data_IF_582323462270
#
_entry.id   IF_582323462270
#
_cell.length_a   1.000
_cell.length_b   1.000
_cell.length_c   1.000
_cell.angle_alpha   90.00
_cell.angle_beta   90.00
_cell.angle_gamma   90.00
#
_symmetry.space_group_name_H-M   'P 1'
#
loop_
_entity.id
_entity.type
_entity.pdbx_description
1 polymer ?
#
# COMPACT_ATOMS: atom_id res chain seq x y z
N UNK A 1 7.73 5.46 26.73
CA UNK A 1 7.39 4.70 25.50
C UNK A 1 5.92 4.81 25.18
N UNK A 2 5.55 4.40 23.96
CA UNK A 2 4.17 4.50 23.53
C UNK A 2 3.77 3.26 22.75
N UNK A 3 3.09 2.34 23.42
CA UNK A 3 2.56 1.15 22.77
C UNK A 3 1.53 1.55 21.73
N UNK A 4 1.72 1.10 20.48
CA UNK A 4 0.86 1.51 19.37
C UNK A 4 -0.57 0.99 19.51
N UNK A 5 -1.52 1.92 19.40
CA UNK A 5 -2.93 1.56 19.39
C UNK A 5 -3.44 1.55 17.96
N UNK A 6 -4.69 1.18 17.76
CA UNK A 6 -5.24 1.06 16.41
C UNK A 6 -5.11 2.36 15.61
N UNK A 7 -5.15 3.50 16.29
CA UNK A 7 -4.98 4.79 15.63
C UNK A 7 -3.55 5.02 15.21
N UNK A 8 -2.62 4.63 16.05
CA UNK A 8 -1.22 4.64 15.66
C UNK A 8 -1.03 3.86 14.37
N UNK A 9 -1.75 2.75 14.26
CA UNK A 9 -1.71 1.93 13.06
C UNK A 9 -2.36 2.62 11.86
N UNK A 10 -3.59 3.09 12.04
CA UNK A 10 -4.32 3.76 10.94
C UNK A 10 -3.59 5.00 10.46
N UNK A 11 -2.94 5.72 11.37
CA UNK A 11 -2.18 6.91 11.01
C UNK A 11 -0.87 6.56 10.31
N UNK A 12 -0.20 5.49 10.76
CA UNK A 12 1.05 5.08 10.14
C UNK A 12 0.84 4.33 8.82
N UNK A 13 -0.34 3.77 8.62
CA UNK A 13 -0.66 3.08 7.35
C UNK A 13 -0.20 3.88 6.13
N UNK A 14 -0.54 5.19 6.04
CA UNK A 14 -0.06 6.05 4.95
C UNK A 14 1.46 6.04 4.79
N UNK A 15 2.18 6.10 5.89
CA UNK A 15 3.64 6.15 5.84
C UNK A 15 4.19 4.78 5.48
N UNK A 16 3.57 3.75 6.04
CA UNK A 16 3.88 2.37 5.70
C UNK A 16 3.74 2.13 4.21
N UNK A 17 2.67 2.63 3.61
CA UNK A 17 2.43 2.45 2.19
C UNK A 17 3.33 3.38 1.38
N UNK A 18 3.60 4.55 1.93
CA UNK A 18 4.56 5.46 1.34
C UNK A 18 5.91 4.77 1.26
N UNK A 19 6.15 3.90 2.23
CA UNK A 19 7.34 3.09 2.26
C UNK A 19 7.21 1.85 1.38
N UNK A 20 6.02 1.27 1.38
CA UNK A 20 5.72 0.12 0.55
C UNK A 20 5.98 0.46 -0.91
N UNK A 21 5.83 1.73 -1.24
CA UNK A 21 5.90 2.17 -2.62
C UNK A 21 7.10 3.09 -2.91
N UNK A 22 7.79 3.58 -1.87
CA UNK A 22 8.92 4.50 -2.09
C UNK A 22 10.01 3.86 -2.95
N UNK A 23 10.21 2.57 -2.76
CA UNK A 23 11.17 1.82 -3.53
C UNK A 23 10.88 1.94 -5.02
N UNK A 24 9.62 1.75 -5.39
CA UNK A 24 9.21 1.79 -6.78
C UNK A 24 9.20 3.22 -7.33
N UNK A 25 8.91 4.18 -6.46
CA UNK A 25 8.93 5.58 -6.86
C UNK A 25 10.36 6.04 -7.12
N UNK A 26 11.29 5.61 -6.26
CA UNK A 26 12.69 5.95 -6.44
C UNK A 26 13.38 5.07 -7.46
N UNK A 27 12.64 4.11 -8.00
CA UNK A 27 13.17 3.22 -9.03
C UNK A 27 13.64 4.00 -10.25
N UNK A 28 14.82 3.69 -10.74
CA UNK A 28 15.32 4.31 -11.96
C UNK A 28 14.83 3.53 -13.17
N UNK A 29 13.60 3.80 -13.56
CA UNK A 29 12.97 3.12 -14.68
C UNK A 29 13.36 3.76 -15.99
N UNK A 30 14.02 4.93 -15.91
CA UNK A 30 14.48 5.63 -17.10
C UNK A 30 15.58 4.85 -17.81
N UNK A 31 16.09 3.84 -17.11
CA UNK A 31 17.04 2.89 -17.68
C UNK A 31 16.37 2.14 -18.84
N UNK A 32 15.04 2.18 -18.85
CA UNK A 32 14.24 1.48 -19.84
C UNK A 32 13.71 2.47 -20.89
N UNK A 33 13.38 1.99 -22.11
CA UNK A 33 12.73 2.81 -23.13
C UNK A 33 11.49 3.51 -22.63
N UNK A 34 11.07 4.54 -23.35
CA UNK A 34 9.93 5.35 -22.93
C UNK A 34 8.73 4.48 -22.64
N UNK A 35 8.31 3.65 -23.59
CA UNK A 35 7.04 2.94 -23.48
C UNK A 35 7.03 1.96 -22.30
N UNK A 36 8.09 1.20 -22.14
CA UNK A 36 8.16 0.21 -21.06
C UNK A 36 8.33 0.91 -19.72
N UNK A 37 9.11 1.98 -19.71
CA UNK A 37 9.27 2.78 -18.51
C UNK A 37 7.98 3.54 -18.21
N UNK A 38 7.27 3.91 -19.26
CA UNK A 38 5.89 4.41 -19.16
C UNK A 38 4.99 3.41 -18.49
N UNK A 39 5.23 2.16 -18.74
CA UNK A 39 4.56 1.10 -17.99
C UNK A 39 4.88 1.24 -16.50
N UNK A 40 6.10 1.68 -16.21
CA UNK A 40 6.47 2.09 -14.85
C UNK A 40 5.86 3.46 -14.53
N UNK A 41 5.62 4.27 -15.55
CA UNK A 41 4.96 5.56 -15.39
C UNK A 41 3.53 5.34 -14.89
N UNK A 42 2.91 4.31 -15.43
CA UNK A 42 1.60 3.85 -14.97
C UNK A 42 1.72 3.27 -13.58
N UNK A 43 2.80 2.53 -13.34
CA UNK A 43 3.12 2.06 -12.00
C UNK A 43 3.23 3.25 -11.05
N UNK A 44 3.85 4.31 -11.53
CA UNK A 44 4.02 5.52 -10.75
C UNK A 44 2.69 6.17 -10.47
N UNK A 45 1.94 6.47 -11.51
CA UNK A 45 0.68 7.13 -11.34
C UNK A 45 -0.27 6.31 -10.48
N UNK A 46 -0.40 5.03 -10.82
CA UNK A 46 -1.33 4.15 -10.12
C UNK A 46 -0.86 3.73 -8.72
N UNK A 47 0.44 3.64 -8.46
CA UNK A 47 0.92 3.24 -7.13
C UNK A 47 1.01 4.44 -6.21
N UNK A 48 1.41 5.57 -6.78
CA UNK A 48 1.34 6.82 -6.07
C UNK A 48 -0.14 7.11 -5.76
N UNK A 49 -0.99 6.93 -6.76
CA UNK A 49 -2.45 6.88 -6.56
C UNK A 49 -2.84 5.85 -5.49
N UNK A 50 -2.25 4.67 -5.55
CA UNK A 50 -2.59 3.58 -4.63
C UNK A 50 -2.28 3.96 -3.20
N UNK A 51 -1.16 4.64 -3.00
CA UNK A 51 -0.82 5.16 -1.69
C UNK A 51 -1.91 6.10 -1.22
N UNK A 52 -2.33 6.94 -2.14
CA UNK A 52 -3.27 8.00 -1.84
C UNK A 52 -4.71 7.50 -1.69
N UNK A 53 -5.08 6.44 -2.40
CA UNK A 53 -6.39 5.83 -2.19
C UNK A 53 -6.48 5.33 -0.76
N UNK A 54 -5.35 4.84 -0.28
CA UNK A 54 -5.21 4.46 1.10
C UNK A 54 -5.13 5.73 1.95
N UNK A 55 -4.53 6.77 1.37
CA UNK A 55 -4.48 8.07 2.01
C UNK A 55 -5.88 8.56 2.34
N UNK A 56 -6.79 8.44 1.38
CA UNK A 56 -8.16 8.83 1.60
C UNK A 56 -8.94 7.80 2.39
N UNK A 57 -8.55 6.55 2.35
CA UNK A 57 -9.24 5.54 3.12
C UNK A 57 -9.00 5.78 4.60
N UNK A 58 -7.77 6.14 4.94
CA UNK A 58 -7.43 6.55 6.29
C UNK A 58 -8.16 7.85 6.63
N UNK A 59 -8.20 8.77 5.66
CA UNK A 59 -8.90 10.03 5.84
C UNK A 59 -10.39 9.79 6.08
N UNK A 60 -10.94 8.77 5.42
CA UNK A 60 -12.34 8.39 5.59
C UNK A 60 -12.60 8.05 7.05
N UNK A 61 -11.74 7.24 7.64
CA UNK A 61 -11.88 6.85 9.04
C UNK A 61 -11.61 8.06 9.94
N UNK A 62 -10.74 8.93 9.47
CA UNK A 62 -10.28 10.08 10.23
C UNK A 62 -11.31 11.21 10.28
N UNK A 63 -12.33 11.17 9.42
CA UNK A 63 -13.28 12.28 9.37
C UNK A 63 -14.57 11.96 10.14
N UNK A 64 -14.46 11.10 11.15
CA UNK A 64 -15.58 10.81 12.04
C UNK A 64 -15.09 10.43 13.43
N UNK A 65 -15.64 11.10 14.44
CA UNK A 65 -15.10 11.11 15.80
C UNK A 65 -15.20 9.76 16.50
N UNK A 66 -16.31 9.06 16.30
CA UNK A 66 -16.50 7.75 16.92
C UNK A 66 -15.42 6.78 16.44
N UNK A 67 -15.23 6.75 15.13
CA UNK A 67 -14.21 5.91 14.52
C UNK A 67 -12.82 6.26 15.02
N UNK A 68 -12.49 7.56 14.96
CA UNK A 68 -11.18 8.02 15.40
C UNK A 68 -10.93 7.66 16.86
N UNK A 69 -11.90 7.96 17.72
CA UNK A 69 -11.75 7.77 19.15
C UNK A 69 -11.46 6.31 19.51
N UNK A 70 -12.12 5.39 18.82
CA UNK A 70 -11.90 3.97 19.07
C UNK A 70 -10.50 3.54 18.68
N UNK A 71 -10.00 4.11 17.60
CA UNK A 71 -8.64 3.84 17.16
C UNK A 71 -7.63 4.28 18.23
N UNK A 72 -7.80 5.47 18.76
CA UNK A 72 -6.87 5.99 19.76
C UNK A 72 -7.14 5.39 21.13
N UNK A 73 -8.39 5.09 21.37
CA UNK A 73 -8.77 4.51 22.62
C UNK A 73 -9.37 5.53 23.56
N UNK A 74 -10.14 6.44 23.01
CA UNK A 74 -10.74 7.50 23.78
C UNK A 74 -12.12 7.09 24.28
N UNK B 1 26.65 -11.11 -3.30
CA UNK B 1 26.31 -9.67 -3.19
C UNK B 1 25.29 -9.26 -4.23
N UNK B 2 24.03 -9.54 -3.95
CA UNK B 2 22.96 -9.27 -4.90
C UNK B 2 22.18 -8.02 -4.49
N UNK B 3 22.61 -6.88 -4.99
CA UNK B 3 21.87 -5.65 -4.83
C UNK B 3 20.52 -5.78 -5.55
N UNK B 4 19.41 -5.56 -4.81
CA UNK B 4 18.06 -5.79 -5.33
C UNK B 4 17.78 -5.04 -6.63
N UNK B 5 17.34 -5.79 -7.63
CA UNK B 5 16.97 -5.21 -8.91
C UNK B 5 15.60 -4.55 -8.81
N UNK B 6 15.22 -3.73 -9.78
CA UNK B 6 13.92 -3.08 -9.76
C UNK B 6 12.77 -4.09 -9.68
N UNK B 7 12.97 -5.28 -10.23
CA UNK B 7 11.95 -6.33 -10.14
C UNK B 7 11.85 -6.85 -8.72
N UNK B 8 12.97 -6.94 -8.03
CA UNK B 8 12.94 -7.24 -6.60
C UNK B 8 12.01 -6.28 -5.89
N UNK B 9 12.08 -5.00 -6.26
CA UNK B 9 11.21 -3.98 -5.69
C UNK B 9 9.75 -4.17 -6.11
N UNK B 10 9.51 -4.24 -7.42
CA UNK B 10 8.14 -4.35 -7.93
C UNK B 10 7.45 -5.62 -7.41
N UNK B 11 8.20 -6.69 -7.25
CA UNK B 11 7.65 -7.94 -6.73
C UNK B 11 7.43 -7.88 -5.21
N UNK B 12 8.29 -7.16 -4.50
CA UNK B 12 8.16 -7.05 -3.04
C UNK B 12 7.09 -6.04 -2.64
N UNK B 13 6.73 -5.13 -3.54
CA UNK B 13 5.69 -4.14 -3.26
C UNK B 13 4.45 -4.80 -2.64
N UNK B 14 3.92 -5.91 -3.23
CA UNK B 14 2.83 -6.68 -2.61
C UNK B 14 3.09 -7.04 -1.15
N UNK B 15 4.30 -7.52 -0.85
CA UNK B 15 4.63 -7.93 0.52
C UNK B 15 4.76 -6.70 1.42
N UNK B 16 5.39 -5.66 0.90
CA UNK B 16 5.49 -4.38 1.59
C UNK B 16 4.13 -3.84 1.97
N UNK B 17 3.18 -3.93 1.04
CA UNK B 17 1.83 -3.43 1.28
C UNK B 17 1.05 -4.39 2.16
N UNK B 18 1.38 -5.68 2.07
CA UNK B 18 0.86 -6.67 3.00
C UNK B 18 1.28 -6.29 4.41
N UNK B 19 2.54 -5.90 4.55
CA UNK B 19 3.09 -5.42 5.80
C UNK B 19 2.54 -4.04 6.15
N UNK B 20 2.28 -3.25 5.12
CA UNK B 20 1.74 -1.91 5.30
C UNK B 20 0.42 -1.96 6.05
N UNK B 21 -0.39 -2.95 5.75
CA UNK B 21 -1.72 -2.99 6.32
C UNK B 21 -1.98 -4.22 7.22
N UNK B 22 -0.97 -5.05 7.44
CA UNK B 22 -1.15 -6.22 8.31
C UNK B 22 -1.55 -5.78 9.72
N UNK B 23 -1.02 -4.64 10.10
CA UNK B 23 -1.36 -4.00 11.36
C UNK B 23 -2.87 -3.77 11.46
N UNK B 24 -3.44 -3.13 10.44
CA UNK B 24 -4.85 -2.80 10.43
C UNK B 24 -5.72 -4.03 10.20
N UNK B 25 -5.20 -4.99 9.43
CA UNK B 25 -5.92 -6.24 9.22
C UNK B 25 -6.00 -7.04 10.52
N UNK B 26 -4.88 -7.11 11.22
CA UNK B 26 -4.84 -7.79 12.51
C UNK B 26 -5.39 -6.94 13.64
N UNK B 27 -5.87 -5.75 13.32
CA UNK B 27 -6.46 -4.87 14.32
C UNK B 27 -7.75 -5.46 14.85
N UNK B 28 -7.91 -5.41 16.16
CA UNK B 28 -9.12 -5.89 16.80
C UNK B 28 -10.10 -4.75 16.99
N UNK B 29 -10.99 -4.59 16.03
CA UNK B 29 -11.98 -3.52 16.05
C UNK B 29 -13.28 -4.01 16.67
N UNK B 30 -13.32 -5.28 17.05
CA UNK B 30 -14.53 -5.88 17.60
C UNK B 30 -14.84 -5.36 19.00
N UNK B 31 -13.92 -4.57 19.56
CA UNK B 31 -14.16 -3.90 20.84
C UNK B 31 -14.75 -2.52 20.60
N UNK B 32 -15.20 -2.32 19.38
CA UNK B 32 -15.89 -1.10 18.99
C UNK B 32 -17.31 -1.45 18.54
N UNK B 33 -18.26 -0.48 18.59
CA UNK B 33 -19.61 -0.68 18.07
C UNK B 33 -19.56 -1.10 16.61
N UNK B 34 -20.55 -1.88 16.18
CA UNK B 34 -20.52 -2.46 14.84
C UNK B 34 -20.24 -1.40 13.80
N UNK B 35 -21.00 -0.31 13.80
CA UNK B 35 -20.95 0.66 12.72
C UNK B 35 -19.56 1.30 12.56
N UNK B 36 -18.92 1.66 13.67
CA UNK B 36 -17.62 2.31 13.60
C UNK B 36 -16.55 1.29 13.25
N UNK B 37 -16.70 0.09 13.80
CA UNK B 37 -15.77 -0.97 13.51
C UNK B 37 -15.99 -1.46 12.08
N UNK B 38 -17.22 -1.30 11.59
CA UNK B 38 -17.55 -1.51 10.18
C UNK B 38 -16.81 -0.54 9.31
N UNK B 39 -16.55 0.63 9.83
CA UNK B 39 -15.67 1.57 9.15
C UNK B 39 -14.27 0.98 9.05
N UNK B 40 -13.88 0.20 10.08
CA UNK B 40 -12.67 -0.61 9.98
C UNK B 40 -12.93 -1.83 9.08
N UNK B 41 -14.19 -2.26 9.02
CA UNK B 41 -14.59 -3.36 8.14
C UNK B 41 -14.47 -2.93 6.68
N UNK B 42 -14.72 -1.65 6.45
CA UNK B 42 -14.51 -1.02 5.15
C UNK B 42 -13.02 -0.88 4.90
N UNK B 43 -12.29 -0.53 5.94
CA UNK B 43 -10.83 -0.55 5.88
C UNK B 43 -10.35 -1.95 5.52
N UNK B 44 -11.06 -2.94 6.03
CA UNK B 44 -10.73 -4.34 5.80
C UNK B 44 -11.00 -4.75 4.36
N UNK B 45 -12.11 -4.29 3.81
CA UNK B 45 -12.43 -4.64 2.43
C UNK B 45 -11.61 -3.81 1.46
N UNK B 46 -11.65 -2.50 1.65
CA UNK B 46 -11.04 -1.57 0.71
C UNK B 46 -9.52 -1.52 0.78
N UNK B 47 -8.95 -1.61 1.99
CA UNK B 47 -7.50 -1.52 2.11
C UNK B 47 -6.85 -2.84 1.75
N UNK B 48 -7.56 -3.92 2.02
CA UNK B 48 -7.13 -5.21 1.57
C UNK B 48 -7.30 -5.29 0.04
N UNK B 49 -8.41 -4.76 -0.45
CA UNK B 49 -8.60 -4.47 -1.88
C UNK B 49 -7.47 -3.62 -2.43
N UNK B 50 -6.97 -2.69 -1.64
CA UNK B 50 -5.86 -1.84 -2.05
C UNK B 50 -4.63 -2.68 -2.31
N UNK B 51 -4.42 -3.70 -1.49
CA UNK B 51 -3.31 -4.63 -1.70
C UNK B 51 -3.59 -5.43 -2.95
N UNK B 52 -4.85 -5.75 -3.15
CA UNK B 52 -5.32 -6.48 -4.30
C UNK B 52 -5.06 -5.73 -5.60
N UNK B 53 -5.34 -4.43 -5.59
CA UNK B 53 -5.12 -3.60 -6.77
C UNK B 53 -3.64 -3.43 -7.06
N UNK B 54 -2.85 -3.32 -6.00
CA UNK B 54 -1.41 -3.15 -6.13
C UNK B 54 -0.74 -4.43 -6.59
N UNK B 55 -1.13 -5.53 -5.96
CA UNK B 55 -0.62 -6.83 -6.36
C UNK B 55 -0.83 -7.05 -7.84
N UNK B 56 -2.03 -6.77 -8.32
CA UNK B 56 -2.34 -6.95 -9.73
C UNK B 56 -1.85 -5.80 -10.61
N UNK B 57 -1.52 -4.66 -10.02
CA UNK B 57 -0.87 -3.61 -10.79
C UNK B 57 0.54 -4.07 -11.13
N UNK B 58 1.15 -4.78 -10.18
CA UNK B 58 2.42 -5.45 -10.43
C UNK B 58 2.22 -6.52 -11.48
N UNK B 59 1.08 -7.21 -11.40
CA UNK B 59 0.74 -8.22 -12.39
C UNK B 59 0.62 -7.60 -13.78
N UNK B 60 0.07 -6.38 -13.84
CA UNK B 60 -0.05 -5.65 -15.10
C UNK B 60 1.32 -5.36 -15.70
N UNK B 61 2.31 -5.10 -14.87
CA UNK B 61 3.70 -4.96 -15.34
C UNK B 61 4.25 -6.32 -15.73
N UNK B 62 3.79 -7.35 -15.04
CA UNK B 62 4.30 -8.71 -15.19
C UNK B 62 3.71 -9.45 -16.39
N UNK B 63 2.73 -8.85 -17.05
CA UNK B 63 2.07 -9.50 -18.19
C UNK B 63 2.69 -9.05 -19.51
N UNK B 64 3.93 -8.57 -19.46
CA UNK B 64 4.62 -8.15 -20.68
C UNK B 64 6.13 -8.28 -20.51
N UNK B 65 6.74 -9.12 -21.36
CA UNK B 65 8.13 -9.56 -21.24
C UNK B 65 9.16 -8.43 -21.19
N UNK B 66 8.99 -7.43 -22.03
CA UNK B 66 9.95 -6.32 -22.09
C UNK B 66 9.99 -5.59 -20.75
N UNK B 67 8.82 -5.26 -20.23
CA UNK B 67 8.68 -4.61 -18.93
C UNK B 67 9.29 -5.47 -17.83
N UNK B 68 8.94 -6.76 -17.81
CA UNK B 68 9.47 -7.68 -16.82
C UNK B 68 11.00 -7.72 -16.86
N UNK B 69 11.53 -7.92 -18.06
CA UNK B 69 12.98 -8.06 -18.25
C UNK B 69 13.74 -6.85 -17.74
N UNK B 70 13.21 -5.66 -17.96
CA UNK B 70 13.87 -4.44 -17.51
C UNK B 70 13.92 -4.35 -16.00
N UNK B 71 12.87 -4.82 -15.36
CA UNK B 71 12.81 -4.84 -13.90
C UNK B 71 13.89 -5.76 -13.32
N UNK B 72 14.00 -6.96 -13.86
CA UNK B 72 15.00 -7.91 -13.39
C UNK B 72 16.38 -7.57 -13.91
N UNK B 73 16.39 -6.92 -15.05
CA UNK B 73 17.63 -6.50 -15.65
C UNK B 73 18.15 -7.52 -16.64
N UNK B 74 17.23 -8.19 -17.30
CA UNK B 74 17.58 -9.21 -18.27
C UNK B 74 17.71 -8.61 -19.66
#
# INVERSE_FOLDING_TARGET
GAMPSKLALIQELPDRIQTAVEAAMGMSYQDAPNNVRRDLDNLHACLNKAKLTVGRMVTSLLEKPSVVAYLEGK
GAMPSKLALIQELPDRIQTAVEAAMGMSYQDAPNNVRRDLDNLHACLNKAKLTVGRMVTSLLEKPSVVAYLEGK
#
